data_IF_867242901434
#
_entry.id   IF_867242901434
#
_cell.length_a   1.000
_cell.length_b   1.000
_cell.length_c   1.000
_cell.angle_alpha   90.00
_cell.angle_beta   90.00
_cell.angle_gamma   90.00
#
_symmetry.space_group_name_H-M   'P 1'
#
loop_
_entity.id
_entity.type
_entity.pdbx_description
1 polymer ?
#
# COMPACT_ATOMS: atom_id res chain seq x y z
N UNK A 1 -13.70 -8.66 20.02
CA UNK A 1 -13.06 -7.63 19.52
C UNK A 1 -13.21 -7.59 17.92
N UNK A 2 -14.36 -6.91 17.06
CA UNK A 2 -13.93 -7.11 15.85
C UNK A 2 -12.85 -6.47 15.00
N UNK A 3 -12.44 -7.61 14.62
CA UNK A 3 -10.66 -7.61 14.04
C UNK A 3 -10.68 -5.98 13.16
N UNK A 4 -9.65 -5.28 13.21
CA UNK A 4 -8.91 -3.94 12.76
C UNK A 4 -9.09 -4.59 10.93
N UNK A 5 -10.30 -4.62 10.06
CA UNK A 5 -10.24 -4.94 8.81
C UNK A 5 -9.18 -4.03 8.43
N UNK A 6 -7.42 -4.35 7.82
CA UNK A 6 -6.83 -3.40 7.48
C UNK A 6 -7.16 -2.80 6.04
N UNK A 7 -8.02 -2.14 6.09
CA UNK A 7 -8.53 -2.00 4.58
C UNK A 7 -7.44 -1.01 3.68
N UNK A 8 -7.45 -1.95 2.32
CA UNK A 8 -6.34 -1.39 1.22
C UNK A 8 -6.01 -0.12 1.25
N UNK A 9 -5.31 0.72 1.51
CA UNK A 9 -5.33 2.22 1.29
C UNK A 9 -4.73 2.10 -0.10
N UNK A 10 -5.90 2.63 -1.10
CA UNK A 10 -5.65 3.31 -2.35
C UNK A 10 -5.65 4.48 -2.65
N UNK A 11 -4.31 5.32 -2.69
CA UNK A 11 -3.96 6.49 -3.12
C UNK A 11 -4.20 6.62 -4.01
N UNK A 12 -5.13 8.05 -4.90
CA UNK A 12 -5.16 8.54 -6.43
C UNK A 12 -3.57 9.07 -6.69
N UNK A 13 -3.37 9.16 -8.08
CA UNK A 13 -2.04 9.49 -8.50
C UNK A 13 -1.82 11.05 -7.74
N UNK A 14 -2.70 11.76 -7.89
CA UNK A 14 -2.45 13.27 -6.95
C UNK A 14 -2.38 13.33 -5.73
N UNK A 15 -3.24 12.35 -4.63
CA UNK A 15 -2.96 12.61 -3.78
C UNK A 15 -1.50 12.09 -2.87
N UNK A 16 -1.01 10.75 -4.18
CA UNK A 16 0.02 10.37 -3.89
C UNK A 16 1.30 11.46 -4.36
N UNK A 17 1.06 12.09 -5.29
CA UNK A 17 1.93 13.35 -5.40
C UNK A 17 2.30 14.00 -4.56
N UNK A 18 0.95 14.60 -3.36
CA UNK A 18 0.92 15.49 -2.64
C UNK A 18 1.69 14.85 -1.20
N UNK A 19 1.42 13.19 -0.76
CA UNK A 19 1.80 13.52 -0.06
C UNK A 19 3.39 12.81 -0.09
N UNK A 20 4.25 13.07 -1.27
CA UNK A 20 5.76 12.85 -1.41
C UNK A 20 5.88 14.28 -1.54
N UNK A 21 5.24 15.19 -1.37
CA UNK A 21 5.94 16.74 -1.82
C UNK A 21 5.67 16.87 -0.13
N UNK A 22 4.64 16.92 0.18
CA UNK A 22 4.90 17.14 1.77
C UNK A 22 5.64 16.36 2.69
N UNK A 23 5.94 15.33 2.03
CA UNK A 23 7.38 14.70 3.11
C UNK A 23 8.70 15.05 2.86
N UNK A 24 9.01 16.01 1.61
CA UNK A 24 10.31 16.38 1.05
C UNK A 24 10.13 18.00 1.08
N UNK A 25 9.63 18.68 1.49
CA UNK A 25 9.69 20.01 1.81
C UNK A 25 9.83 20.42 3.06
N UNK A 26 9.52 19.44 3.91
CA UNK A 26 9.95 19.85 5.09
C UNK A 26 9.50 20.35 6.30
N UNK A 27 8.11 21.16 5.56
CA UNK A 27 7.52 22.61 6.33
C UNK A 27 6.77 22.69 7.23
N UNK A 28 6.31 21.16 7.12
CA UNK A 28 5.40 20.45 7.76
C UNK A 28 5.47 19.70 9.46
N UNK A 29 4.80 20.08 10.46
CA UNK A 29 4.91 19.12 11.54
C UNK A 29 5.66 18.04 11.57
N UNK A 30 6.27 17.51 12.40
CA UNK A 30 6.56 16.28 12.28
C UNK A 30 5.74 15.34 12.62
N UNK A 31 4.70 15.04 12.50
CA UNK A 31 3.31 14.34 12.90
C UNK A 31 2.65 13.96 11.37
N UNK A 32 2.43 15.42 10.93
CA UNK A 32 2.12 15.73 9.65
C UNK A 32 2.60 14.66 8.49
N UNK A 33 4.31 14.73 8.79
CA UNK A 33 5.13 14.20 7.94
C UNK A 33 5.28 12.69 8.46
N UNK A 34 5.00 12.41 9.43
CA UNK A 34 4.86 10.99 9.89
C UNK A 34 3.93 10.21 9.35
N UNK A 35 2.86 10.63 9.08
CA UNK A 35 1.38 10.44 8.66
C UNK A 35 1.04 10.42 7.31
N UNK A 36 1.78 11.01 6.36
CA UNK A 36 2.29 11.02 5.00
C UNK A 36 2.80 10.07 4.84
N UNK A 37 4.02 9.60 5.21
CA UNK A 37 4.98 8.40 5.15
C UNK A 37 3.92 7.40 5.24
N UNK A 38 3.32 6.75 6.54
CA UNK A 38 2.35 6.04 7.09
C UNK A 38 1.54 5.58 5.47
N UNK A 39 1.25 6.42 5.64
CA UNK A 39 0.23 6.50 3.97
C UNK A 39 0.62 6.26 2.74
N UNK A 40 1.76 7.09 2.41
CA UNK A 40 2.23 6.23 1.37
C UNK A 40 2.68 4.57 1.42
N UNK A 41 3.34 4.39 2.70
CA UNK A 41 3.47 2.70 2.85
C UNK A 41 2.40 1.70 2.60
N UNK A 42 1.57 2.00 2.93
CA UNK A 42 -0.23 1.92 2.85
C UNK A 42 -0.70 1.86 1.62
N UNK A 43 0.20 2.94 1.11
CA UNK A 43 -0.67 2.60 -0.87
C UNK A 43 -0.58 1.41 -1.33
N UNK A 44 -1.31 0.71 -1.50
CA UNK A 44 -1.63 -0.41 -2.28
C UNK A 44 -1.86 -0.37 -3.62
N UNK A 45 -2.39 0.88 -3.86
CA UNK A 45 -2.43 1.39 -5.51
C UNK A 45 -1.03 0.82 -6.35
N UNK A 46 0.40 0.59 -5.87
CA UNK A 46 1.30 -0.07 -6.41
C UNK A 46 1.48 -1.45 -6.19
N UNK A 47 0.58 -2.18 -5.40
CA UNK A 47 0.26 -3.56 -4.89
C UNK A 47 -0.20 -4.49 -5.87
N UNK A 48 -0.87 -3.95 -6.74
CA UNK A 48 -1.71 -4.93 -8.02
C UNK A 48 -0.16 -5.43 -8.79
N UNK A 49 0.92 -5.96 -8.35
CA UNK A 49 2.17 -5.58 -9.17
C UNK A 49 3.00 -7.34 -8.16
N UNK A 50 2.08 -7.84 -7.29
CA UNK A 50 2.19 -9.18 -6.81
C UNK A 50 2.00 -9.82 -5.81
N UNK A 51 0.61 -10.25 -5.95
CA UNK A 51 -0.12 -11.74 -5.17
C UNK A 51 -1.13 -12.37 -6.56
N UNK A 52 0.08 -12.31 -7.82
CA UNK A 52 -1.09 -13.63 -8.73
C UNK A 52 0.51 -14.28 -9.61
N UNK A 53 0.16 -15.21 -8.87
CA UNK A 53 1.40 -16.94 -9.37
C UNK A 53 2.04 -17.14 -8.27
N UNK A 54 1.37 -17.87 -7.52
CA UNK A 54 1.64 -19.41 -6.45
C UNK A 54 1.02 -20.34 -6.01
N UNK A 55 0.20 -20.91 -7.43
CA UNK A 55 -0.79 -22.39 -7.40
C UNK A 55 -0.73 -23.08 -8.41
N UNK A 56 0.53 -23.03 -9.16
CA UNK A 56 0.67 -24.18 -9.92
C UNK A 56 1.64 -25.10 -9.69
N UNK A 57 1.07 -26.42 -9.11
CA UNK A 57 1.93 -27.21 -8.50
C UNK A 57 1.00 -28.22 -7.38
N UNK A 58 -0.13 -28.61 -8.56
CA UNK A 58 -0.44 -30.26 -7.79
C UNK A 58 -1.58 -30.75 -9.08
N UNK A 59 -1.81 -31.21 -10.05
CA UNK A 59 -2.12 -32.59 -10.26
C UNK A 59 -1.49 -33.03 -11.58
N UNK A 60 -0.44 -33.61 -11.19
CA UNK A 60 -0.07 -35.00 -12.15
C UNK A 60 -0.19 -36.05 -11.71
N UNK A 61 -0.78 -37.03 -11.83
CA UNK A 61 -1.52 -38.59 -11.44
C UNK A 61 -3.09 -37.85 -11.22
N UNK A 62 -3.93 -38.56 -11.56
CA UNK A 62 -4.46 -40.27 -11.82
C UNK A 62 -4.95 -39.96 -13.37
N UNK A 63 -4.58 -40.91 -13.94
CA UNK A 63 -4.72 -42.95 -13.93
C UNK A 63 -5.58 -43.19 -14.65
#
# INVERSE_FOLDING_TARGET
>A
MASQLKRPVTLSARDREELIRLTTTGVHPARTIRRARVLLALDTSMGRARIEGGDRGAARGLG
#
